data_IF_892715768589
#
_entry.id   IF_892715768589
#
_cell.length_a   1.000
_cell.length_b   1.000
_cell.length_c   1.000
_cell.angle_alpha   90.00
_cell.angle_beta   90.00
_cell.angle_gamma   90.00
#
_symmetry.space_group_name_H-M   'P 1'
#
loop_
_entity.id
_entity.type
_entity.pdbx_description
1 polymer ?
#
# COMPACT_ATOMS: atom_id res chain seq x y z
N UNK A 1 -18.05 -20.18 0.15
CA UNK A 1 -18.50 -19.20 0.83
C UNK A 1 -18.36 -19.34 2.24
N UNK A 2 -19.14 -20.52 2.90
CA UNK A 2 -19.66 -21.29 4.09
C UNK A 2 -18.85 -21.47 4.93
N UNK A 3 -17.72 -22.31 4.29
CA UNK A 3 -16.12 -22.37 5.08
C UNK A 3 -15.34 -20.56 5.43
N UNK A 4 -15.65 -20.10 4.85
CA UNK A 4 -14.73 -18.75 5.34
C UNK A 4 -15.70 -18.25 6.35
N UNK A 5 -16.70 -18.23 6.38
CA UNK A 5 -17.92 -17.52 7.90
C UNK A 5 -17.34 -18.03 8.68
N UNK A 6 -17.17 -19.93 8.97
CA UNK A 6 -17.03 -21.03 9.66
C UNK A 6 -15.44 -20.03 10.04
N UNK A 7 -14.32 -20.17 9.47
CA UNK A 7 -13.44 -19.69 9.72
C UNK A 7 -13.14 -18.12 10.72
N UNK A 8 -14.01 -17.33 10.21
CA UNK A 8 -14.08 -16.14 11.00
C UNK A 8 -14.73 -16.08 12.27
N UNK A 9 -15.37 -16.81 12.48
CA UNK A 9 -16.73 -17.29 13.40
C UNK A 9 -15.71 -18.05 14.24
N UNK A 10 -14.79 -18.78 13.75
CA UNK A 10 -13.69 -19.38 14.96
C UNK A 10 -12.65 -18.37 15.59
N UNK A 11 -13.27 -18.71 17.33
CA UNK A 11 -12.00 -17.34 17.80
C UNK A 11 -10.85 -17.75 17.64
N UNK A 12 -9.73 -16.84 16.94
CA UNK A 12 -8.34 -17.25 17.05
C UNK A 12 -7.56 -15.76 17.41
N UNK A 13 -6.31 -16.24 17.59
CA UNK A 13 -5.43 -14.64 17.80
C UNK A 13 -4.98 -13.95 16.75
N UNK A 14 -4.93 -14.81 15.30
CA UNK A 14 -4.55 -14.46 14.00
C UNK A 14 -5.38 -14.81 12.94
N UNK A 15 -6.19 -14.30 12.31
CA UNK A 15 -6.94 -14.72 11.28
C UNK A 15 -5.66 -14.55 9.48
N UNK A 16 -5.84 -15.22 9.26
CA UNK A 16 -4.69 -15.29 8.07
C UNK A 16 -5.99 -15.33 6.43
N UNK A 17 -5.84 -14.48 5.58
CA UNK A 17 -6.45 -14.15 4.49
C UNK A 17 -5.75 -13.73 2.94
N UNK A 18 -6.29 -14.64 2.10
CA UNK A 18 -5.20 -14.06 0.77
C UNK A 18 -6.35 -13.03 0.39
N UNK A 19 -5.02 -12.21 0.10
CA UNK A 19 -5.21 -10.79 -0.19
C UNK A 19 -6.13 -10.42 -1.49
N UNK A 20 -6.69 -11.38 -2.37
CA UNK A 20 -8.06 -11.36 -3.56
C UNK A 20 -9.20 -11.31 -2.42
N UNK A 21 -9.14 -11.94 -1.10
CA UNK A 21 -10.50 -12.13 -0.67
C UNK A 21 -10.95 -10.90 0.11
N UNK A 22 -9.92 -10.04 -0.01
CA UNK A 22 -9.99 -8.54 0.76
C UNK A 22 -11.23 -7.94 0.71
N UNK A 23 -11.49 -8.03 -0.59
CA UNK A 23 -12.59 -7.23 -0.95
C UNK A 23 -14.31 -8.11 -0.16
N UNK A 24 -14.07 -9.07 -0.41
CA UNK A 24 -15.51 -9.94 0.11
C UNK A 24 -15.35 -9.54 1.68
N UNK A 25 -13.97 -9.94 2.08
CA UNK A 25 -13.76 -9.72 3.90
C UNK A 25 -14.71 -7.89 4.65
N UNK A 26 -14.45 -6.94 3.49
CA UNK A 26 -14.81 -5.84 3.59
C UNK A 26 -16.30 -5.81 3.77
N UNK A 27 -16.37 -6.46 2.67
CA UNK A 27 -18.06 -6.32 2.23
C UNK A 27 -18.95 -7.59 3.54
N UNK A 28 -18.49 -8.33 4.00
CA UNK A 28 -19.05 -9.37 4.75
C UNK A 28 -19.27 -8.25 6.10
N UNK A 29 -18.05 -7.89 6.74
CA UNK A 29 -18.19 -7.25 8.03
C UNK A 29 -18.49 -5.91 7.68
N UNK A 30 -18.99 -5.11 6.68
CA UNK A 30 -19.20 -3.89 6.79
C UNK A 30 -18.65 -2.83 7.92
N UNK A 31 -19.31 -2.64 8.80
CA UNK A 31 -19.67 -1.17 9.40
C UNK A 31 -19.14 -1.88 10.64
N UNK A 32 -19.57 -3.23 10.94
CA UNK A 32 -19.06 -4.08 12.10
C UNK A 32 -17.35 -4.56 11.76
N UNK A 33 -16.43 -4.25 10.97
CA UNK A 33 -15.23 -4.46 11.14
C UNK A 33 -14.25 -4.28 12.53
N UNK A 34 -13.92 -5.79 12.72
CA UNK A 34 -13.29 -5.71 14.06
C UNK A 34 -12.19 -5.76 14.25
N UNK A 35 -11.04 -5.66 13.33
CA UNK A 35 -9.46 -5.86 13.26
C UNK A 35 -8.87 -4.87 13.37
N UNK A 36 -8.06 -4.91 14.59
CA UNK A 36 -7.46 -3.11 14.77
C UNK A 36 -6.42 -3.24 14.23
N UNK A 37 -5.75 -4.13 14.01
CA UNK A 37 -4.44 -4.33 13.65
C UNK A 37 -4.13 -5.74 12.17
N UNK A 38 -3.64 -5.07 11.09
CA UNK A 38 -3.74 -5.19 9.77
C UNK A 38 -2.11 -5.58 9.80
N UNK A 39 -1.73 -6.59 9.05
CA UNK A 39 -0.32 -6.77 8.57
C UNK A 39 -1.00 -7.43 6.98
N UNK A 40 -0.23 -6.55 5.87
CA UNK A 40 -0.33 -6.67 4.60
C UNK A 40 0.90 -7.05 4.06
N UNK A 41 0.55 -8.39 4.21
CA UNK A 41 2.13 -9.43 2.81
C UNK A 41 2.31 -8.64 1.42
N UNK A 42 3.22 -8.34 1.15
CA UNK A 42 3.61 -7.96 -0.41
C UNK A 42 2.42 -6.60 -0.73
N UNK A 43 2.96 -5.36 0.30
CA UNK A 43 1.57 -4.66 0.16
C UNK A 43 1.91 -3.73 -1.47
N UNK A 44 2.90 -3.98 -2.43
CA UNK A 44 2.99 -3.27 -3.57
C UNK A 44 1.84 -3.85 -4.61
N UNK A 45 1.06 -4.75 -3.92
CA UNK A 45 0.24 -5.58 -4.51
C UNK A 45 -1.40 -4.55 -4.40
N UNK A 46 -1.44 -3.13 -3.61
CA UNK A 46 -2.22 -2.35 -3.17
C UNK A 46 -1.86 -0.71 -4.20
N UNK A 47 -0.53 -1.53 -4.51
CA UNK A 47 -0.06 0.24 -5.63
C UNK A 47 -1.06 1.11 -6.68
N UNK A 48 -2.15 0.19 -6.94
CA UNK A 48 -3.12 1.02 -7.47
C UNK A 48 -4.27 1.42 -6.79
N UNK A 49 -4.62 2.78 -6.70
CA UNK A 49 -5.65 3.26 -5.97
C UNK A 49 -7.24 3.03 -6.96
N UNK A 50 -6.83 2.89 -7.97
CA UNK A 50 -8.31 2.28 -9.11
C UNK A 50 -8.82 0.75 -8.55
N UNK A 51 -8.06 0.04 -8.15
CA UNK A 51 -7.95 -1.50 -7.35
C UNK A 51 -9.50 -1.45 -6.69
N UNK A 52 -9.88 -2.62 -6.75
CA UNK A 52 -11.53 -2.88 -5.85
C UNK A 52 -10.67 -3.24 -4.67
N UNK A 53 -9.26 -4.12 -4.60
CA UNK A 53 -9.05 -4.38 -3.18
C UNK A 53 -8.25 -2.56 -2.62
N UNK A 54 -7.53 -1.85 -2.71
CA UNK A 54 -7.37 -0.60 -2.08
C UNK A 54 -8.61 0.16 -1.73
N UNK A 55 -9.64 0.03 -2.75
CA UNK A 55 -10.83 1.12 -2.63
C UNK A 55 -12.18 0.26 -1.11
N UNK A 56 -11.52 -0.78 -1.28
CA UNK A 56 -12.46 -1.85 -0.23
C UNK A 56 -11.37 -1.77 1.36
N UNK A 57 -10.37 -1.85 1.17
CA UNK A 57 -9.76 -1.53 2.48
C UNK A 57 -9.54 0.00 2.98
N UNK A 58 -9.29 1.05 1.96
CA UNK A 58 -9.84 2.31 2.55
C UNK A 58 -10.96 2.58 3.24
N UNK A 59 -12.33 1.66 2.96
CA UNK A 59 -13.22 2.15 3.70
C UNK A 59 -13.64 1.61 4.89
N UNK A 60 -12.43 0.60 5.72
CA UNK A 60 -12.35 0.15 6.91
C UNK A 60 -11.15 0.98 7.70
N UNK A 61 -10.32 1.44 6.84
CA UNK A 61 -8.95 1.76 7.47
C UNK A 61 -8.98 2.82 8.69
N UNK A 62 -10.26 3.92 8.49
CA UNK A 62 -10.22 4.65 9.65
C UNK A 62 -10.48 3.58 11.73
N UNK A 63 -11.05 1.86 10.88
CA UNK A 63 -11.39 1.59 12.26
C UNK A 63 -9.81 0.44 12.43
N UNK A 64 -9.27 0.37 11.77
CA UNK A 64 -7.62 -0.28 11.79
C UNK A 64 -6.73 0.93 12.60
N UNK A 65 -6.38 0.33 13.79
CA UNK A 65 -5.48 1.07 14.78
C UNK A 65 -4.09 1.55 14.05
N UNK A 66 -3.73 0.15 13.63
CA UNK A 66 -2.52 -0.31 13.43
C UNK A 66 -2.29 -0.99 11.98
N UNK A 67 -1.40 -0.67 11.16
CA UNK A 67 -1.15 -1.08 9.34
C UNK A 67 0.12 -1.20 9.51
N UNK A 68 0.72 -2.60 9.44
CA UNK A 68 1.81 -2.52 8.87
C UNK A 68 2.08 -3.29 7.30
N UNK A 69 2.98 -2.87 6.65
CA UNK A 69 3.00 -3.13 5.58
C UNK A 69 4.05 -3.81 5.25
N UNK A 70 4.22 -5.10 4.62
CA UNK A 70 5.49 -5.80 4.01
C UNK A 70 5.89 -5.62 2.53
N UNK A 71 6.96 -5.27 1.86
CA UNK A 71 7.16 -5.63 0.31
C UNK A 71 9.06 -5.31 0.41
N UNK A 72 8.89 -6.14 -1.07
CA UNK A 72 10.12 -6.63 -1.15
C UNK A 72 10.78 -5.03 -2.56
N UNK A 73 9.36 -4.90 -3.11
CA UNK A 73 9.81 -3.65 -4.29
C UNK A 73 8.30 -2.80 -3.83
N UNK A 74 8.89 -1.55 -3.14
CA UNK A 74 7.20 -0.44 -3.06
C UNK A 74 6.92 0.29 -3.79
N UNK A 75 7.73 0.70 -4.98
CA UNK A 75 7.62 1.36 -6.35
C UNK A 75 8.25 0.85 -7.61
N UNK A 76 7.55 -0.32 -7.82
CA UNK A 76 7.92 -1.20 -8.78
C UNK A 76 8.31 -0.49 -10.31
N UNK A 77 6.97 0.51 -10.70
CA UNK A 77 7.08 1.44 -12.38
C UNK A 77 7.20 2.77 -11.89
N UNK A 78 7.14 3.62 -10.32
CA UNK A 78 7.19 4.46 -10.40
C UNK A 78 6.61 5.15 -9.13
N UNK A 79 7.24 5.95 -8.76
CA UNK A 79 7.12 6.82 -7.09
C UNK A 79 5.35 6.98 -7.09
N UNK A 80 4.99 7.28 -8.11
CA UNK A 80 3.26 7.54 -7.72
C UNK A 80 2.11 6.11 -7.68
N UNK A 81 3.34 4.89 -7.52
CA UNK A 81 3.04 3.44 -6.60
C UNK A 81 3.05 3.67 -5.50
N UNK A 82 3.70 4.66 -5.00
CA UNK A 82 4.11 4.99 -3.28
C UNK A 82 2.50 5.39 -2.86
N UNK A 83 1.91 6.14 -3.87
CA UNK A 83 0.97 6.86 -2.89
C UNK A 83 -0.19 5.95 -2.11
N UNK A 84 -0.71 4.94 -2.90
CA UNK A 84 -1.91 4.38 -2.49
C UNK A 84 -1.32 3.62 -1.17
N UNK A 85 -0.05 3.22 -1.20
CA UNK A 85 0.68 2.14 -0.01
C UNK A 85 0.86 2.76 1.29
N UNK A 86 1.34 4.18 0.83
CA UNK A 86 1.34 5.17 2.30
C UNK A 86 0.22 5.57 2.33
N UNK A 87 -0.73 6.18 1.51
CA UNK A 87 -2.69 6.42 2.09
C UNK A 87 -2.59 5.05 3.65
N UNK A 88 -2.46 3.74 3.08
CA UNK A 88 -2.82 2.90 4.08
C UNK A 88 -2.34 2.94 4.65
N UNK A 89 -1.34 3.40 5.02
CA UNK A 89 -0.56 3.48 6.11
C UNK A 89 -1.11 5.00 7.14
N UNK A 90 -0.86 6.08 6.52
CA UNK A 90 -1.35 6.80 7.29
C UNK A 90 -2.27 7.56 7.08
N UNK A 91 -3.46 7.42 5.96
CA UNK A 91 -4.70 8.11 5.55
C UNK A 91 -4.29 9.51 4.61
N UNK A 92 -3.25 9.84 4.33
CA UNK A 92 -2.91 10.73 3.47
C UNK A 92 -1.97 11.38 4.54
N UNK A 93 -1.89 11.55 4.96
CA UNK A 93 -1.13 12.58 6.32
C UNK A 93 0.73 12.91 5.79
N UNK A 94 1.12 12.20 4.92
CA UNK A 94 2.54 12.36 4.62
C UNK A 94 2.68 12.78 3.09
N UNK A 95 1.86 12.15 2.03
CA UNK A 95 1.95 12.08 0.43
C UNK A 95 0.60 13.01 0.14
N UNK A 96 0.01 13.41 0.92
CA UNK A 96 -1.45 14.12 0.55
C UNK A 96 -2.60 13.28 0.33
N UNK A 97 -3.68 13.75 0.99
CA UNK A 97 -5.29 12.91 0.73
C UNK A 97 -5.33 12.28 -0.33
N UNK A 98 -4.68 13.02 -1.19
CA UNK A 98 -5.75 12.50 -2.64
C UNK A 98 -4.52 11.91 -3.91
N UNK A 99 -4.34 11.24 -4.47
CA UNK A 99 -3.78 10.73 -5.78
C UNK A 99 -3.33 12.13 -6.03
N UNK A 100 -4.63 12.69 -7.05
CA UNK A 100 -4.18 13.78 -7.97
C UNK A 100 -3.84 15.26 -7.18
N UNK A 101 -3.72 15.36 -6.10
CA UNK A 101 -2.69 16.33 -5.36
C UNK A 101 -1.19 15.79 -5.29
N UNK A 102 -1.24 14.65 -5.11
CA UNK A 102 0.17 14.01 -4.88
C UNK A 102 1.19 14.39 -6.25
N UNK A 103 0.48 13.76 -7.38
CA UNK A 103 0.75 13.92 -8.72
C UNK A 103 0.95 15.23 -8.54
N UNK A 104 0.02 16.50 -8.72
CA UNK A 104 -0.16 17.69 -9.04
C UNK A 104 1.57 18.37 -7.93
N UNK A 105 1.73 17.80 -6.96
CA UNK A 105 2.35 18.37 -6.51
C UNK A 105 4.27 18.08 -7.01
N UNK A 106 4.11 16.70 -6.93
CA UNK A 106 5.49 15.89 -7.00
C UNK A 106 5.62 15.78 -8.68
N UNK A 107 4.77 15.94 -9.58
CA UNK A 107 5.04 15.42 -10.63
C UNK A 107 4.78 15.96 -11.81
N UNK A 108 4.79 16.07 -12.87
CA UNK A 108 4.47 17.30 -14.34
C UNK A 108 4.49 16.16 -15.35
N UNK A 109 3.25 16.37 -16.60
CA UNK A 109 2.58 15.58 -17.28
C UNK A 109 4.22 15.15 -18.18
N UNK A 110 4.66 14.39 -18.59
CA UNK A 110 5.82 13.86 -19.37
C UNK A 110 5.43 13.65 -21.18
N UNK A 111 4.99 12.42 -21.28
CA UNK A 111 3.83 12.18 -22.65
C UNK A 111 2.42 12.05 -22.24
N UNK A 112 2.18 13.32 -24.11
CA UNK A 112 0.31 13.82 -23.23
C UNK A 112 0.06 13.36 -24.87
N UNK A 113 -1.27 13.33 -25.61
CA UNK A 113 -1.79 13.52 -26.47
C UNK A 113 -3.23 14.63 -26.22
N UNK A 114 -3.06 15.92 -26.22
CA UNK A 114 -4.11 16.79 -26.14
C UNK A 114 -4.41 16.33 -24.55
N UNK A 115 -5.58 16.56 -24.42
CA UNK A 115 -5.71 16.26 -22.74
C UNK A 115 -5.27 15.15 -21.94
N UNK A 116 -5.04 13.74 -22.77
CA UNK A 116 -4.44 12.78 -22.28
C UNK A 116 -3.00 12.59 -21.64
N UNK A 117 -2.88 12.10 -20.71
CA UNK A 117 -1.49 12.41 -20.33
C UNK A 117 -1.39 10.61 -20.08
N UNK A 118 -0.40 10.06 -20.43
CA UNK A 118 0.23 9.05 -20.52
C UNK A 118 1.50 8.68 -19.47
N UNK A 119 2.02 9.25 -19.62
CA UNK A 119 3.37 9.11 -18.61
C UNK A 119 3.29 10.67 -17.93
N UNK A 120 4.36 10.50 -16.35
CA UNK A 120 4.51 11.16 -15.44
C UNK A 120 5.90 11.68 -15.39
N UNK A 121 6.33 12.38 -15.35
CA UNK A 121 7.99 12.79 -14.98
C UNK A 121 7.75 13.26 -13.49
N UNK A 122 8.84 13.32 -12.24
CA UNK A 122 9.12 14.06 -11.16
C UNK A 122 9.52 15.14 -11.00
N UNK A 123 8.82 16.40 -10.13
CA UNK A 123 9.75 17.78 -10.96
C UNK A 123 11.18 17.35 -9.60
N UNK A 124 12.44 17.97 -10.07
CA UNK A 124 13.21 18.48 -9.24
C UNK A 124 13.24 18.11 -8.19
N UNK A 125 13.54 17.83 -7.45
CA UNK A 125 14.09 17.49 -6.07
C UNK A 125 12.96 16.58 -5.39
N UNK A 126 11.95 16.75 -5.70
CA UNK A 126 10.58 15.43 -5.36
C UNK A 126 10.79 14.61 -4.91
N UNK A 127 11.92 13.40 -5.53
CA UNK A 127 11.85 12.09 -4.91
C UNK A 127 12.74 12.32 -3.61
N UNK A 128 13.47 13.67 -3.49
CA UNK A 128 14.39 13.55 -1.79
C UNK A 128 13.04 13.87 -1.07
N UNK A 129 12.06 14.92 -1.68
CA UNK A 129 11.21 14.96 -0.83
C UNK A 129 10.24 13.96 -0.27
N UNK A 130 9.81 13.73 -1.07
CA UNK A 130 8.98 12.18 -1.10
C UNK A 130 9.51 10.85 -0.07
N UNK A 131 10.96 10.77 -0.28
CA UNK A 131 11.55 9.80 0.79
C UNK A 131 11.81 10.71 2.17
N UNK A 132 12.16 12.17 2.21
CA UNK A 132 11.94 12.20 3.80
C UNK A 132 10.97 12.32 4.60
N UNK A 133 9.88 12.44 3.97
CA UNK A 133 8.36 12.39 3.97
C UNK A 133 7.80 11.24 4.91
N UNK A 134 8.16 10.12 4.21
CA UNK A 134 8.34 8.60 4.45
C UNK A 134 9.17 8.03 5.47
N UNK A 135 10.56 8.63 5.74
CA UNK A 135 11.53 8.09 6.46
C UNK A 135 11.20 7.41 7.84
N UNK A 136 10.73 7.94 8.86
CA UNK A 136 10.04 8.01 9.84
C UNK A 136 9.03 6.75 10.05
N UNK A 137 7.94 6.04 9.27
CA UNK A 137 7.45 4.96 8.86
C UNK A 137 7.82 3.81 7.96
N UNK A 138 9.14 3.83 7.01
CA UNK A 138 9.56 2.96 6.21
C UNK A 138 10.81 2.52 7.04
N UNK A 139 11.17 1.12 6.91
CA UNK A 139 12.29 0.37 7.31
C UNK A 139 12.66 -0.18 6.20
N UNK A 140 13.78 0.22 5.48
CA UNK A 140 14.61 -0.80 4.44
C UNK A 140 15.88 -1.77 4.95
N UNK A 141 15.15 -2.68 4.63
CA UNK A 141 16.31 -4.61 5.07
C UNK A 141 16.83 -4.80 4.12
N UNK A 142 18.12 -4.54 3.69
CA UNK A 142 19.31 -5.25 2.64
C UNK A 142 19.30 -6.51 3.31
N UNK A 143 18.99 -7.70 2.35
CA UNK A 143 19.83 -8.89 2.75
C UNK A 143 21.35 -9.39 3.58
N UNK A 144 21.75 -8.56 2.59
CA UNK A 144 23.32 -8.05 2.99
C UNK A 144 23.80 -7.72 4.23
N UNK A 145 22.69 -7.11 4.53
CA UNK A 145 22.26 -6.31 6.37
C UNK A 145 22.64 -7.29 7.34
N UNK A 146 21.73 -8.30 7.12
CA UNK A 146 21.33 -8.88 8.02
C UNK A 146 21.77 -10.52 8.19
N UNK A 147 21.96 -11.30 6.58
CA UNK A 147 21.80 -12.44 6.18
C UNK A 147 23.53 -12.64 6.15
N UNK A 148 24.56 -13.28 6.63
CA UNK A 148 25.85 -14.40 6.32
C UNK A 148 25.28 -15.28 4.93
N UNK A 149 25.10 -14.56 3.65
CA UNK A 149 24.92 -15.52 2.71
C UNK A 149 26.16 -15.67 1.98
N UNK A 150 26.37 -16.87 1.65
CA UNK A 150 27.56 -17.19 0.85
C UNK A 150 27.37 -16.76 -0.83
N UNK A 151 29.08 -16.51 -1.27
CA UNK A 151 29.23 -15.95 -2.47
C UNK A 151 28.23 -16.15 -3.36
N UNK A 152 27.92 -15.30 -4.25
CA UNK A 152 26.82 -15.54 -5.21
C UNK A 152 28.07 -16.66 -6.34
N UNK A 153 28.08 -17.23 -7.12
CA UNK A 153 28.72 -18.19 -7.55
C UNK A 153 27.93 -18.28 -9.43
N UNK A 154 28.36 -17.07 -10.34
CA UNK A 154 27.64 -17.48 -11.38
C UNK A 154 28.19 -18.50 -11.99
#
# INVERSE_FOLDING_TARGET
ERKRIEALETEADIYLINRENVTWLVEYYKTKWPFTFVVIDELSSFKSSKSKRFRALRKVRPKVQRLVGLTGTPAPNSLIDLWPQIYLMDRGDRLETSQTRFKDKYFVPDKRNGPIIYSWALRDGAEAEIYNKIEDICVSMKAKDYLKLPPRTN
#
